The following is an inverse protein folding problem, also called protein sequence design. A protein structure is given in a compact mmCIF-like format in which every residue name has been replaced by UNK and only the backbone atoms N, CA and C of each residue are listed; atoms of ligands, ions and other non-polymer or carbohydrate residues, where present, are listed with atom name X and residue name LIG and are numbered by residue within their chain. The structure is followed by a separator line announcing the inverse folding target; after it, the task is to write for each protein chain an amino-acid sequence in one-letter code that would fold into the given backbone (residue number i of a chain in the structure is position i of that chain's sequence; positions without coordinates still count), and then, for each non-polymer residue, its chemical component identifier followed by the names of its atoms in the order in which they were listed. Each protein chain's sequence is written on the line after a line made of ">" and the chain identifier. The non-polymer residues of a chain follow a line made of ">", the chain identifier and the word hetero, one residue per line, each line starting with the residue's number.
data_IF_004981613051
#
_entry.id   IF_004981613051
#
_cell.length_a   1.000
_cell.length_b   1.000
_cell.length_c   1.000
_cell.angle_alpha   90.00
_cell.angle_beta   90.00
_cell.angle_gamma   90.00
#
_symmetry.space_group_name_H-M   'P 1'
#
loop_
_entity.id
_entity.type
_entity.pdbx_description
1 polymer ?
#
# COMPACT_ATOMS: atom_id res chain seq x y z
N UNK A 1 -7.89 -10.28 -0.99
CA UNK A 1 -8.37 -10.27 -2.36
C UNK A 1 -7.32 -9.06 -2.93
N UNK A 2 -7.18 -8.62 -3.91
CA UNK A 2 -6.81 -7.16 -4.21
C UNK A 2 -7.79 -6.88 -5.14
N UNK A 3 -8.55 -5.46 -4.62
CA UNK A 3 -9.87 -4.90 -5.37
C UNK A 3 -9.24 -4.64 -7.16
N UNK A 4 -10.04 -5.44 -7.82
CA UNK A 4 -9.18 -4.81 -9.45
C UNK A 4 -9.76 -3.83 -9.88
N UNK A 5 -10.73 -3.28 -9.50
CA UNK A 5 -11.67 -1.89 -9.49
C UNK A 5 -10.63 -0.73 -9.38
N UNK A 6 -9.79 -0.83 -8.19
CA UNK A 6 -9.36 0.17 -7.60
C UNK A 6 -7.09 -0.01 -8.11
N UNK A 7 -7.25 1.13 -8.41
CA UNK A 7 -5.70 1.09 -8.93
C UNK A 7 -4.98 2.49 -8.32
N UNK A 8 -4.06 2.91 -7.86
CA UNK A 8 -3.54 4.10 -7.08
C UNK A 8 -2.18 4.34 -8.24
N UNK A 9 -3.08 5.23 -8.79
CA UNK A 9 -2.14 6.08 -10.48
C UNK A 9 -1.45 6.75 -10.27
N UNK A 10 -1.25 7.82 -8.73
CA UNK A 10 -0.47 9.07 -8.30
C UNK A 10 0.05 9.00 -7.09
N UNK A 11 1.06 9.41 -6.54
CA UNK A 11 1.37 9.65 -5.17
C UNK A 11 0.56 10.35 -4.32
N UNK A 12 -0.07 11.05 -4.61
CA UNK A 12 -1.23 11.94 -3.58
C UNK A 12 -2.39 10.50 -3.20
N UNK A 13 -2.86 9.50 -4.34
CA UNK A 13 -3.55 8.88 -3.97
C UNK A 13 -3.34 7.38 -3.02
N UNK A 14 -1.64 7.32 -3.20
CA UNK A 14 -0.81 6.45 -2.10
C UNK A 14 -1.06 6.88 -0.84
N UNK A 15 -0.43 8.43 -0.48
CA UNK A 15 -0.42 8.79 0.27
C UNK A 15 -2.08 8.31 1.30
N UNK A 16 -3.00 9.06 0.88
CA UNK A 16 -4.63 9.30 0.97
C UNK A 16 -4.72 7.46 1.60
N UNK A 17 -4.18 6.55 0.48
CA UNK A 17 -4.41 4.79 0.72
C UNK A 17 -3.73 4.85 2.71
N UNK A 18 -2.37 5.49 2.61
CA UNK A 18 -2.03 4.97 3.68
C UNK A 18 -2.01 5.76 5.06
N UNK A 19 -2.54 7.14 4.58
CA UNK A 19 -3.46 7.71 5.71
C UNK A 19 -4.39 6.90 6.32
N UNK A 20 -5.32 6.57 5.16
CA UNK A 20 -6.59 5.86 5.65
C UNK A 20 -6.42 4.40 6.11
N UNK A 21 -4.98 3.69 5.97
CA UNK A 21 -5.06 2.19 6.90
C UNK A 21 -4.29 3.29 8.05
N UNK A 22 -3.99 4.10 8.77
CA UNK A 22 -3.40 4.64 10.02
C UNK A 22 -4.00 4.96 10.63
N UNK A 23 -5.19 5.69 10.24
CA UNK A 23 -6.73 6.22 11.22
C UNK A 23 -7.30 5.13 10.85
N UNK A 24 -7.54 3.62 10.63
CA UNK A 24 -8.12 2.52 10.57
C UNK A 24 -9.55 2.94 10.19
N UNK A 25 -9.32 3.80 8.98
CA UNK A 25 -10.88 3.62 8.39
C UNK A 25 -10.76 2.78 7.53
N UNK A 26 -10.45 1.84 7.12
CA UNK A 26 -10.59 0.48 6.73
C UNK A 26 -10.93 -0.73 7.48
N UNK A 27 -11.32 -0.49 8.71
CA UNK A 27 -11.88 -1.32 9.59
C UNK A 27 -10.67 -2.81 9.51
N UNK A 28 -9.45 -2.28 9.47
CA UNK A 28 -8.43 -3.56 9.25
C UNK A 28 -7.68 -3.49 10.55
N UNK A 29 -7.92 -4.98 11.74
CA UNK A 29 -7.35 -5.11 12.44
C UNK A 29 -6.07 -5.84 12.33
N UNK A 30 -5.21 -5.51 13.70
CA UNK A 30 -3.38 -5.72 13.15
C UNK A 30 -2.81 -5.66 12.14
N UNK A 31 -3.36 -4.37 11.55
CA UNK A 31 -2.00 -3.87 10.62
C UNK A 31 0.07 -3.57 11.19
N UNK A 32 0.13 -4.53 10.79
CA UNK A 32 1.50 -4.14 11.38
C UNK A 32 2.34 -3.53 10.26
N UNK A 33 2.15 -3.46 8.86
CA UNK A 33 2.99 -2.58 8.32
C UNK A 33 2.17 -2.50 6.80
N UNK A 34 3.00 -1.65 5.92
CA UNK A 34 2.39 -1.75 4.56
C UNK A 34 3.91 -1.69 3.70
N UNK A 35 3.69 -2.53 2.53
CA UNK A 35 5.24 -2.75 1.59
C UNK A 35 4.05 -2.72 0.11
N UNK A 36 5.33 -2.33 -0.45
CA UNK A 36 5.18 -1.81 -2.17
C UNK A 36 5.60 -3.84 -2.70
N UNK A 37 5.36 -4.34 -3.18
CA UNK A 37 5.31 -5.73 -3.79
C UNK A 37 4.75 -5.38 -5.77
N UNK A 38 5.85 -6.61 -6.18
CA UNK A 38 5.39 -7.05 -7.17
C UNK A 38 5.16 -8.83 -7.71
N UNK A 39 5.56 -9.67 -6.38
CA UNK A 39 5.01 -10.77 -6.32
C UNK A 39 3.80 -11.40 -6.31
N UNK A 40 3.25 -11.34 -7.58
CA UNK A 40 2.16 -11.90 -7.63
C UNK A 40 1.94 -12.92 -9.17
N UNK A 41 0.39 -13.45 -9.37
CA UNK A 41 0.86 -14.11 -11.05
C UNK A 41 0.71 -13.14 -12.30
N UNK A 42 0.70 -11.90 -12.03
CA UNK A 42 0.72 -10.99 -13.02
C UNK A 42 1.84 -10.31 -13.60
N UNK A 43 3.17 -10.39 -12.17
CA UNK A 43 4.23 -8.81 -12.15
C UNK A 43 3.67 -8.01 -12.10
N UNK A 44 2.25 -7.55 -11.70
CA UNK A 44 1.66 -6.09 -11.58
C UNK A 44 2.23 -5.66 -9.79
N UNK A 45 2.71 -4.21 -9.97
CA UNK A 45 3.05 -4.15 -8.66
C UNK A 45 1.64 -3.46 -7.92
N UNK A 46 1.92 -3.51 -6.89
CA UNK A 46 1.13 -3.65 -5.39
C UNK A 46 1.51 -2.76 -4.21
N UNK A 47 0.57 -2.32 -3.78
CA UNK A 47 0.82 -1.86 -1.72
C UNK A 47 0.27 -2.88 -1.91
N UNK A 48 0.66 -3.29 -0.82
CA UNK A 48 0.50 -4.68 0.32
C UNK A 48 0.29 -4.42 1.99
N UNK A 49 -0.96 -4.71 2.40
CA UNK A 49 -1.23 -4.49 4.04
C UNK A 49 -0.94 -5.28 4.24
N UNK A 50 -0.39 -5.78 5.69
CA UNK A 50 0.29 -6.62 6.28
C UNK A 50 -0.10 -6.64 7.42
N UNK A 51 -0.39 -7.78 7.80
CA UNK A 51 -0.85 -8.11 9.46
C UNK A 51 0.57 -8.22 10.55
N UNK A 52 0.80 -8.71 11.67
CA UNK A 52 1.78 -8.98 12.53
C UNK A 52 2.08 -10.35 12.34
N UNK A 53 1.44 -11.41 11.19
CA UNK A 53 2.23 -12.44 10.91
C UNK A 53 2.86 -12.31 9.35
N UNK A 54 2.93 -10.53 9.18
CA UNK A 54 3.60 -10.48 7.63
C UNK A 54 2.45 -11.29 6.72
N UNK A 55 1.04 -11.66 6.44
CA UNK A 55 0.19 -12.40 5.70
C UNK A 55 -0.29 -10.78 5.33
N UNK A 56 -0.97 -11.23 3.56
CA UNK A 56 -1.22 -9.77 3.50
C UNK A 56 -3.07 -9.72 3.93
N UNK A 57 -3.37 -8.72 4.06
CA UNK A 57 -4.46 -8.12 4.95
C UNK A 57 -5.13 -7.80 3.54
N UNK A 58 -4.68 -6.92 3.23
CA UNK A 58 -5.30 -5.92 2.01
C UNK A 58 -4.09 -5.66 0.78
N UNK A 59 -4.64 -6.01 -0.55
CA UNK A 59 -3.59 -5.07 -1.36
C UNK A 59 -4.43 -4.37 -2.60
N UNK A 60 -3.73 -3.74 -3.34
CA UNK A 60 -4.31 -2.50 -3.80
C UNK A 60 -3.29 -2.30 -4.88
N UNK A 61 -4.07 -2.24 -6.55
CA UNK A 61 -2.93 -2.46 -7.65
C UNK A 61 -2.34 -0.86 -7.76
N UNK A 62 -0.71 -0.92 -8.12
CA UNK A 62 -0.35 0.92 -8.13
C UNK A 62 -0.03 0.60 -9.83
N UNK A 63 0.76 1.86 -9.82
CA UNK A 63 1.08 1.74 -11.13
C UNK A 63 2.80 2.05 -11.13
N UNK A 64 3.46 1.41 -12.44
CA UNK A 64 5.06 1.47 -12.34
C UNK A 64 5.73 2.75 -11.71
N UNK A 65 4.97 3.92 -12.09
CA UNK A 65 5.23 5.31 -11.55
C UNK A 65 5.04 5.75 -10.15
N UNK A 66 4.34 4.86 -9.22
CA UNK A 66 4.11 4.65 -7.88
C UNK A 66 5.22 4.00 -7.12
N UNK A 67 5.00 2.85 -7.90
CA UNK A 67 5.81 1.84 -7.09
C UNK A 67 7.08 2.21 -7.15
N UNK A 68 7.64 3.28 -8.60
CA UNK A 68 9.46 3.40 -8.40
C UNK A 68 9.68 4.38 -7.36
N UNK A 69 8.62 5.86 -7.45
CA UNK A 69 8.27 6.89 -6.54
C UNK A 69 8.02 6.72 -5.48
N UNK A 70 7.25 5.70 -4.34
CA UNK A 70 6.35 5.31 -3.80
C UNK A 70 7.21 4.83 -2.55
N UNK A 71 8.35 4.44 -3.03
CA UNK A 71 9.17 3.69 -2.12
C UNK A 71 9.48 4.27 -0.64
N UNK A 72 9.98 5.57 -0.88
CA UNK A 72 10.09 5.83 0.37
C UNK A 72 8.89 6.28 0.97
N UNK A 73 7.81 6.74 0.46
CA UNK A 73 6.38 6.98 1.22
C UNK A 73 5.73 5.79 2.37
N UNK A 74 6.28 4.63 1.50
CA UNK A 74 5.64 2.94 2.26
C UNK A 74 6.97 3.05 3.06
N UNK A 75 7.95 3.49 3.02
CA UNK A 75 9.11 2.72 3.89
C UNK A 75 9.18 3.47 5.22
N UNK A 76 9.11 5.14 5.23
CA UNK A 76 9.17 5.63 6.39
C UNK A 76 7.96 6.28 6.66
N UNK A 77 6.55 5.79 6.22
CA UNK A 77 5.36 6.23 6.20
C UNK A 77 4.99 7.76 5.87
N UNK A 78 3.74 8.27 6.30
CA UNK A 78 3.48 9.13 5.75
C UNK A 78 3.98 10.54 6.23
N UNK A 79 4.90 9.98 7.08
CA UNK A 79 5.83 11.23 7.90
C UNK A 79 6.66 11.99 7.16
N UNK A 80 7.05 12.77 6.36
CA UNK A 80 7.63 13.33 5.56
C UNK A 80 9.00 13.61 7.09
N UNK A 81 9.66 13.17 5.97
CA UNK A 81 11.49 13.72 6.79
C UNK A 81 11.60 15.89 6.85
N UNK A 82 11.10 15.84 7.94
CA UNK A 82 11.18 17.67 8.30
C UNK A 82 12.67 18.34 7.86
#
# INVERSE_FOLDING_TARGET
>A
MINDNDVIETLDELETFLRLIEAGGLGLNNVSGVALATNNANGRPFVAVLDDNQQLLLGRWVTPYVFENGKDMVRYGTKKPH
#
